data_IF_377695356104
#
_entry.id   IF_377695356104
#
_cell.length_a   1.000
_cell.length_b   1.000
_cell.length_c   1.000
_cell.angle_alpha   90.00
_cell.angle_beta   90.00
_cell.angle_gamma   90.00
#
_symmetry.space_group_name_H-M   'P 1'
#
loop_
_entity.id
_entity.type
_entity.pdbx_description
1 polymer ?
#
# COMPACT_ATOMS: atom_id res chain seq x y z
N UNK A 1 -3.56 -13.28 -19.57
CA UNK A 1 -3.62 -14.52 -18.96
C UNK A 1 -3.84 -14.30 -17.38
N UNK A 2 -4.66 -15.38 -17.47
CA UNK A 2 -5.63 -15.52 -15.94
C UNK A 2 -4.35 -15.87 -14.85
N UNK A 3 -4.22 -15.40 -13.64
CA UNK A 3 -3.40 -15.23 -12.52
C UNK A 3 -3.55 -16.87 -12.24
N UNK A 4 -2.09 -17.81 -11.24
CA UNK A 4 -2.40 -18.98 -11.55
C UNK A 4 -2.96 -19.30 -10.38
N UNK A 5 -4.11 -20.74 -9.70
CA UNK A 5 -3.90 -21.07 -8.46
C UNK A 5 -2.83 -20.99 -7.52
N UNK A 6 -1.73 -21.12 -8.07
CA UNK A 6 -0.64 -21.62 -6.99
C UNK A 6 -0.13 -19.84 -6.39
N UNK A 7 -0.27 -18.67 -7.38
CA UNK A 7 0.08 -17.22 -7.08
C UNK A 7 -1.12 -17.28 -6.00
N UNK A 8 -2.35 -17.32 -6.15
CA UNK A 8 -3.31 -16.73 -5.03
C UNK A 8 -3.85 -17.45 -4.34
N UNK A 9 -2.62 -18.56 -4.23
CA UNK A 9 -2.34 -19.56 -2.83
C UNK A 9 -1.18 -18.66 -2.04
N UNK A 10 -0.39 -18.61 -2.57
CA UNK A 10 0.88 -18.21 -1.98
C UNK A 10 0.04 -16.78 -1.32
N UNK A 11 -0.79 -16.19 -2.01
CA UNK A 11 -1.09 -15.00 -1.52
C UNK A 11 -2.41 -14.75 -0.35
N UNK A 12 -2.97 -15.69 -0.73
CA UNK A 12 -4.12 -15.76 0.75
C UNK A 12 -2.99 -16.35 2.00
N UNK A 13 -1.76 -16.74 1.90
CA UNK A 13 -1.10 -17.73 2.89
C UNK A 13 -0.27 -16.34 3.44
N UNK A 14 -0.03 -15.36 2.61
CA UNK A 14 1.17 -14.62 2.63
C UNK A 14 -0.12 -13.24 4.30
N UNK A 15 -1.10 -13.23 2.97
CA UNK A 15 -2.12 -12.06 4.08
C UNK A 15 -2.32 -12.55 5.55
N UNK A 16 -2.92 -13.90 5.15
CA UNK A 16 -2.99 -14.85 6.53
C UNK A 16 -1.79 -14.69 8.11
N UNK A 17 -0.73 -14.73 7.29
CA UNK A 17 0.50 -14.75 7.91
C UNK A 17 0.70 -13.34 8.50
N UNK A 18 0.12 -12.57 7.85
CA UNK A 18 0.52 -11.19 7.84
C UNK A 18 -0.76 -10.93 9.49
N UNK A 19 -1.81 -11.06 9.31
CA UNK A 19 -3.33 -11.06 10.14
C UNK A 19 -2.62 -12.22 11.35
N UNK A 20 -1.96 -12.91 11.28
CA UNK A 20 -1.82 -13.80 12.63
C UNK A 20 -0.41 -13.37 13.22
N UNK A 21 0.86 -12.50 13.01
CA UNK A 21 2.05 -12.09 12.74
C UNK A 21 2.82 -13.37 12.96
N UNK A 22 2.49 -14.25 11.65
CA UNK A 22 3.47 -15.25 11.45
C UNK A 22 4.47 -14.85 10.75
N UNK A 23 5.90 -14.26 11.33
CA UNK A 23 6.81 -13.75 10.24
C UNK A 23 7.39 -14.60 9.38
N UNK A 24 7.60 -16.07 10.05
CA UNK A 24 8.05 -17.32 9.52
C UNK A 24 7.30 -17.75 7.67
N UNK A 25 6.07 -17.81 8.25
CA UNK A 25 5.11 -17.81 7.29
C UNK A 25 4.76 -16.78 6.09
N UNK A 26 4.73 -15.89 6.55
CA UNK A 26 4.87 -14.59 6.09
C UNK A 26 6.44 -14.37 4.91
N UNK A 27 7.41 -14.69 5.39
CA UNK A 27 8.42 -14.35 4.58
C UNK A 27 8.88 -15.71 3.95
N UNK A 28 8.40 -16.64 4.14
CA UNK A 28 8.20 -18.16 3.09
C UNK A 28 7.80 -18.23 2.18
N UNK A 29 6.59 -17.28 1.83
CA UNK A 29 6.21 -17.35 0.62
C UNK A 29 6.94 -16.08 -0.37
N UNK A 30 8.04 -15.67 -0.03
CA UNK A 30 8.59 -14.49 -0.56
C UNK A 30 10.17 -14.63 -1.47
N UNK A 31 10.54 -14.17 -2.61
CA UNK A 31 11.26 -14.64 -2.53
C UNK A 31 12.32 -14.26 -1.78
N UNK A 32 14.37 -14.65 -2.32
CA UNK A 32 14.95 -13.61 -1.44
C UNK A 32 15.03 -12.18 -1.94
N UNK A 33 15.05 -11.81 -2.84
CA UNK A 33 15.13 -10.75 -3.19
C UNK A 33 14.26 -9.73 -3.35
N UNK A 34 12.95 -9.91 -2.17
CA UNK A 34 11.62 -9.49 -1.56
C UNK A 34 11.86 -8.23 -1.66
N UNK A 35 10.45 -6.99 -2.08
CA UNK A 35 10.84 -6.29 -1.17
C UNK A 35 9.22 -5.50 -0.74
N UNK A 36 9.03 -4.76 -0.14
CA UNK A 36 8.17 -3.89 0.16
C UNK A 36 7.88 -2.50 -0.03
N UNK A 37 7.39 -1.79 -1.13
CA UNK A 37 7.32 -0.33 -1.25
C UNK A 37 5.66 0.22 -0.67
N UNK A 38 5.98 0.78 0.56
CA UNK A 38 5.00 1.44 0.87
C UNK A 38 4.99 3.28 0.75
N UNK A 39 3.99 3.47 -0.11
CA UNK A 39 4.21 4.70 -1.54
C UNK A 39 3.92 5.66 0.27
N UNK A 40 4.82 6.89 -0.10
CA UNK A 40 5.08 8.11 0.90
C UNK A 40 6.64 7.97 1.35
N UNK A 41 6.82 6.30 1.68
CA UNK A 41 8.52 6.17 2.38
C UNK A 41 9.45 6.33 0.97
N UNK A 42 10.17 7.42 1.44
CA UNK A 42 11.54 7.68 0.65
C UNK A 42 12.16 5.99 0.02
N UNK A 43 12.08 5.52 0.55
CA UNK A 43 13.15 4.26 -0.08
C UNK A 43 12.11 2.50 -0.02
N UNK A 44 11.75 1.63 -0.66
CA UNK A 44 11.33 0.62 -0.16
C UNK A 44 11.99 -0.35 0.35
N UNK A 45 11.58 -0.86 1.35
CA UNK A 45 12.02 -2.00 2.13
C UNK A 45 12.63 -3.41 1.17
N UNK A 46 13.89 -3.79 1.37
CA UNK A 46 14.41 -4.56 0.23
C UNK A 46 14.95 -5.76 0.50
N UNK A 47 14.61 -7.27 1.09
CA UNK A 47 15.00 -8.18 1.36
C UNK A 47 14.44 -8.56 2.50
N UNK A 48 14.65 -10.04 2.72
CA UNK A 48 13.94 -10.29 3.65
C UNK A 48 13.81 -9.80 5.30
N UNK A 49 14.96 -9.34 5.40
CA UNK A 49 15.47 -8.89 6.83
C UNK A 49 14.88 -7.67 6.91
N UNK A 50 14.59 -6.35 6.05
CA UNK A 50 14.34 -5.09 6.10
C UNK A 50 12.85 -5.53 5.78
N UNK A 51 12.21 -6.46 5.83
CA UNK A 51 10.68 -6.55 5.07
C UNK A 51 10.12 -6.89 6.31
N UNK A 52 10.86 -7.48 7.24
CA UNK A 52 10.40 -8.54 8.45
C UNK A 52 10.53 -6.84 9.31
N UNK A 53 11.87 -6.59 9.70
CA UNK A 53 11.60 -5.26 10.16
C UNK A 53 10.58 -4.21 10.01
N UNK A 54 9.95 -4.03 9.07
CA UNK A 54 9.20 -2.93 8.68
C UNK A 54 7.79 -4.30 8.96
N UNK A 55 7.59 -4.68 9.00
CA UNK A 55 6.32 -6.13 9.90
C UNK A 55 6.21 -5.80 11.34
N UNK A 56 7.30 -5.86 11.81
CA UNK A 56 7.71 -6.11 13.67
C UNK A 56 7.21 -5.00 13.89
N UNK A 57 7.76 -3.40 13.43
CA UNK A 57 6.88 -1.86 13.76
C UNK A 57 6.17 -1.59 13.29
N UNK A 58 5.05 -2.24 12.61
CA UNK A 58 3.83 -2.26 12.29
C UNK A 58 3.09 -2.92 13.27
N UNK A 59 3.63 -4.18 13.57
CA UNK A 59 2.90 -5.12 14.80
C UNK A 59 2.94 -4.33 16.00
N UNK A 60 4.40 -3.71 16.19
CA UNK A 60 4.54 -2.90 17.71
C UNK A 60 3.26 -1.94 17.80
N UNK A 61 3.19 -1.24 16.81
CA UNK A 61 2.09 -0.18 16.91
C UNK A 61 0.43 -1.13 17.27
N UNK A 62 0.36 -1.92 16.46
CA UNK A 62 -0.89 -2.55 16.14
C UNK A 62 -1.17 -3.72 16.30
N UNK A 63 -0.80 -4.26 17.60
CA UNK A 63 -0.40 -6.09 18.05
C UNK A 63 -1.52 -6.44 17.51
N UNK A 64 -3.19 -5.92 17.58
CA UNK A 64 -4.17 -6.73 16.86
C UNK A 64 -4.35 -6.50 15.19
N UNK A 65 -3.25 -5.92 14.94
CA UNK A 65 -3.60 -5.86 13.57
C UNK A 65 -4.18 -7.09 12.58
N UNK A 66 -5.05 -6.71 11.58
CA UNK A 66 -5.65 -7.87 10.82
C UNK A 66 -5.98 -6.87 9.22
N UNK A 67 -5.61 -8.00 8.46
CA UNK A 67 -6.47 -7.67 7.04
C UNK A 67 -7.28 -8.76 6.66
N UNK A 68 -8.33 -7.33 5.98
CA UNK A 68 -9.20 -8.02 5.07
C UNK A 68 -9.44 -7.76 3.18
N UNK A 69 -9.31 -8.64 2.56
CA UNK A 69 -9.52 -8.58 1.18
C UNK A 69 -11.10 -8.49 1.12
N UNK A 70 -10.98 -6.88 0.78
CA UNK A 70 -12.76 -6.78 0.39
C UNK A 70 -13.01 -7.29 -1.55
N UNK A 71 -12.24 -6.63 -2.08
CA UNK A 71 -11.77 -7.04 -3.69
C UNK A 71 -10.58 -7.76 -3.98
N UNK A 72 -10.62 -8.41 -5.18
CA UNK A 72 -9.72 -8.12 -6.45
C UNK A 72 -9.79 -7.41 -7.54
N UNK A 73 -9.28 -6.46 -7.56
CA UNK A 73 -9.54 -5.27 -8.19
C UNK A 73 -8.82 -6.04 -10.03
N UNK A 74 -7.90 -6.12 -10.02
CA UNK A 74 -7.24 -7.10 -11.16
C UNK A 74 -7.08 -8.61 -10.60
N UNK A 75 -6.27 -9.45 -11.45
CA UNK A 75 -5.52 -10.19 -11.37
C UNK A 75 -5.27 -10.80 -12.95
N UNK A 76 -3.45 -10.58 -13.22
CA UNK A 76 -3.59 -10.71 -14.61
C UNK A 76 -1.68 -11.50 -14.48
N UNK A 77 -1.50 -12.06 -15.24
CA UNK A 77 0.10 -12.64 -15.31
C UNK A 77 1.35 -12.55 -15.18
N UNK A 78 1.04 -10.71 -14.45
CA UNK A 78 2.12 -10.02 -13.72
C UNK A 78 1.95 -9.82 -12.65
N UNK A 79 0.77 -9.06 -11.61
CA UNK A 79 0.42 -8.68 -10.43
C UNK A 79 -1.09 -9.26 -9.77
N UNK A 80 -1.33 -8.85 -8.84
CA UNK A 80 -2.50 -9.25 -8.27
C UNK A 80 -3.00 -7.40 -7.81
N UNK A 81 -4.13 -6.83 -7.97
CA UNK A 81 -4.11 -5.78 -7.14
C UNK A 81 -5.29 -5.85 -6.55
N UNK A 82 -5.60 -5.75 -5.26
CA UNK A 82 -6.32 -5.92 -3.97
C UNK A 82 -6.94 -4.49 -3.03
N UNK A 83 -8.06 -4.32 -3.08
CA UNK A 83 -8.72 -3.03 -2.23
C UNK A 83 -8.58 -4.05 -0.49
N UNK A 84 -8.30 -3.72 -0.04
CA UNK A 84 -8.27 -4.30 1.36
C UNK A 84 -8.88 -3.43 2.63
N UNK A 85 -9.26 -3.43 3.55
CA UNK A 85 -9.50 -3.43 4.52
C UNK A 85 -8.43 -3.88 6.05
N UNK A 86 -8.20 -2.88 6.54
CA UNK A 86 -7.08 -2.88 7.75
C UNK A 86 -7.51 -2.44 8.62
N UNK A 87 -7.20 -3.23 9.64
CA UNK A 87 -8.05 -2.87 11.32
C UNK A 87 -6.88 -3.32 12.34
N UNK A 88 -6.80 -2.00 13.55
CA UNK A 88 -5.76 -2.30 14.82
C UNK A 88 -6.41 -1.68 15.50
N UNK A 89 -5.76 -1.96 17.07
CA UNK A 89 -5.88 -0.88 17.63
C UNK A 89 -4.71 -0.13 18.24
N UNK A 90 -4.50 1.32 18.10
CA UNK A 90 -3.16 1.83 18.60
C UNK A 90 -2.61 1.47 20.26
N UNK A 91 -1.56 0.56 20.21
CA UNK A 91 -1.44 -0.39 21.21
C UNK A 91 0.35 0.14 21.79
N UNK A 92 1.13 0.55 20.38
CA UNK A 92 2.26 1.03 20.65
C UNK A 92 2.64 2.22 20.13
N UNK A 93 3.76 2.27 19.90
CA UNK A 93 4.54 3.56 19.15
C UNK A 93 4.40 3.28 17.56
N UNK A 94 3.52 3.97 17.08
CA UNK A 94 3.32 3.97 15.24
C UNK A 94 3.99 5.89 14.99
N UNK A 95 4.93 6.09 14.12
CA UNK A 95 5.26 6.99 13.50
C UNK A 95 6.03 8.12 14.52
N UNK A 96 6.37 7.56 15.66
CA UNK A 96 6.78 8.69 16.43
C UNK A 96 5.70 8.99 17.84
N UNK A 97 4.12 8.76 17.57
CA UNK A 97 3.62 8.97 18.25
C UNK A 97 3.04 7.22 19.28
N UNK A 98 2.79 8.27 20.50
CA UNK A 98 2.69 6.94 21.90
C UNK A 98 1.07 6.65 21.86
N UNK A 99 1.20 5.48 22.22
CA UNK A 99 -0.04 4.44 21.92
C UNK A 99 -0.90 5.07 22.73
N UNK A 100 -2.26 5.44 21.85
CA UNK A 100 -3.71 5.82 22.50
C UNK A 100 -5.16 5.03 22.72
N UNK A 101 -4.22 3.49 22.48
CA UNK A 101 -5.89 2.92 22.70
C UNK A 101 -6.97 2.80 21.62
N UNK A 102 -7.05 3.63 20.57
CA UNK A 102 -7.59 4.11 19.75
C UNK A 102 -7.80 3.02 19.28
N UNK A 103 -9.37 2.86 18.22
CA UNK A 103 -9.63 1.81 17.27
C UNK A 103 -8.69 2.05 15.97
N UNK A 104 -8.42 2.00 14.73
CA UNK A 104 -8.05 2.48 13.55
C UNK A 104 -8.67 1.64 12.79
N UNK A 105 -9.20 1.92 11.76
CA UNK A 105 -10.00 1.21 10.49
C UNK A 105 -9.71 2.03 8.95
N UNK A 106 -8.96 1.33 8.34
CA UNK A 106 -8.59 2.16 7.11
C UNK A 106 -8.61 1.27 6.00
N UNK A 107 -8.83 1.76 4.39
CA UNK A 107 -8.68 0.85 3.25
C UNK A 107 -7.63 1.18 2.73
N UNK A 108 -6.76 0.34 2.08
CA UNK A 108 -5.45 0.25 1.28
C UNK A 108 -5.61 -0.22 0.28
N UNK A 109 -4.75 0.08 -1.14
CA UNK A 109 -4.60 -0.98 -2.41
C UNK A 109 -3.39 -1.57 -2.32
N UNK A 110 -3.25 -2.90 -2.35
CA UNK A 110 -1.79 -3.49 -2.53
C UNK A 110 -1.75 -3.96 -3.87
N UNK A 111 -0.53 -4.25 -4.35
CA UNK A 111 -0.04 -4.14 -5.85
C UNK A 111 0.66 -5.72 -5.62
N UNK A 112 0.51 -6.63 -5.46
CA UNK A 112 0.81 -7.67 -5.22
C UNK A 112 1.82 -8.26 -6.35
N UNK A 113 3.14 -8.60 -6.52
CA UNK A 113 4.32 -8.62 -7.55
C UNK A 113 5.21 -10.34 -7.11
N UNK A 114 4.77 -10.72 -8.31
CA UNK A 114 5.51 -12.21 -8.79
C UNK A 114 6.25 -12.46 -9.54
N UNK A 115 7.47 -13.54 -9.06
CA UNK A 115 8.38 -13.66 -9.82
C UNK A 115 8.14 -15.63 -9.43
N UNK A 116 7.99 -15.98 -11.24
CA UNK A 116 6.90 -17.58 -11.05
C UNK A 116 5.80 -17.42 -10.68
N UNK A 117 6.35 -18.42 -9.25
CA UNK A 117 4.68 -17.79 -8.85
C UNK A 117 5.04 -17.69 -6.94
N UNK A 118 6.08 -17.28 -6.30
CA UNK A 118 6.57 -16.94 -5.31
C UNK A 118 6.26 -15.26 -5.49
N UNK A 119 5.57 -14.79 -3.88
CA UNK A 119 5.57 -13.22 -4.01
C UNK A 119 6.80 -12.66 -4.09
N UNK A 120 7.31 -11.82 -5.07
CA UNK A 120 8.00 -11.03 -4.85
C UNK A 120 8.36 -9.55 -4.38
N UNK A 121 7.06 -9.03 -4.39
CA UNK A 121 7.01 -7.91 -3.05
C UNK A 121 5.40 -7.29 -3.39
N UNK A 122 5.56 -6.25 -2.65
CA UNK A 122 4.22 -5.54 -2.33
C UNK A 122 4.33 -3.52 -2.55
N UNK A 123 3.18 -3.18 -3.49
CA UNK A 123 3.75 -1.57 -3.31
C UNK A 123 1.81 -1.21 -3.28
N UNK A 124 2.27 -0.64 -1.82
CA UNK A 124 1.23 -0.47 -0.92
C UNK A 124 0.85 0.89 -0.83
N UNK A 125 -0.52 1.04 -1.04
CA UNK A 125 -0.90 2.47 -1.34
C UNK A 125 -2.24 2.97 0.38
N UNK A 126 -1.72 3.59 0.79
CA UNK A 126 -2.83 3.73 2.22
C UNK A 126 -2.88 5.37 2.73
N UNK A 127 -3.69 5.67 3.33
CA UNK A 127 -3.61 7.11 3.87
C UNK A 127 -3.49 6.93 5.48
N UNK A 128 -2.18 7.97 5.41
CA UNK A 128 -1.49 7.41 6.69
C UNK A 128 -2.00 9.09 7.17
N UNK A 129 -2.37 10.19 6.50
CA UNK A 129 -3.06 11.27 7.54
C UNK A 129 -4.48 10.73 8.06
N UNK A 130 -5.58 9.42 7.67
CA UNK A 130 -6.71 9.28 8.34
C UNK A 130 -6.25 8.10 9.21
N UNK A 131 -4.71 7.39 9.25
CA UNK A 131 -4.46 6.41 10.71
C UNK A 131 -3.99 7.92 11.63
N UNK A 132 -3.74 9.09 11.31
CA UNK A 132 -2.73 10.00 12.30
C UNK A 132 -4.26 10.66 12.99
N UNK A 133 -5.23 11.00 12.08
CA UNK A 133 -6.79 11.13 12.55
C UNK A 133 -7.60 10.88 13.78
N UNK A 134 -7.30 9.23 13.28
CA UNK A 134 -8.25 8.51 13.88
C UNK A 134 -7.43 8.30 15.75
N UNK A 135 -5.96 8.07 15.35
CA UNK A 135 -5.25 7.86 17.10
C UNK A 135 -5.21 9.29 17.64
N UNK A 136 -5.79 10.58 17.03
CA UNK A 136 -5.92 11.81 17.37
C UNK A 136 -4.66 12.71 17.58
N UNK A 137 -3.85 12.36 16.30
CA UNK A 137 -2.89 13.18 16.89
C UNK A 137 -2.86 14.51 15.70
N UNK A 138 -2.41 15.54 16.24
CA UNK A 138 -2.27 16.91 15.54
C UNK A 138 -1.80 17.23 14.61
N UNK A 139 -2.37 16.61 13.35
CA UNK A 139 -1.42 17.81 11.97
C UNK A 139 -1.73 18.77 12.12
N UNK A 140 -0.66 19.64 11.66
CA UNK A 140 -0.67 21.35 11.33
C UNK A 140 -0.48 20.85 10.12
N UNK A 141 -1.53 20.99 9.17
CA UNK A 141 -1.52 21.46 7.75
C UNK A 141 -1.68 22.86 8.15
N UNK A 142 -0.72 23.61 7.25
CA UNK A 142 -0.86 24.98 7.27
C UNK A 142 -1.63 25.39 5.93
N UNK A 143 -2.67 26.18 6.03
CA UNK A 143 -4.05 26.40 4.92
C UNK A 143 -3.05 26.66 3.64
N UNK A 144 -3.66 26.38 2.52
CA UNK A 144 -2.99 26.22 1.56
C UNK A 144 -2.41 28.15 1.03
N UNK A 145 -1.46 28.67 1.02
CA UNK A 145 -1.20 29.94 0.60
C UNK A 145 -1.95 30.43 -1.14
N UNK A 146 -2.86 30.94 -1.35
CA UNK A 146 -3.42 31.34 -2.41
C UNK A 146 -4.64 30.58 -3.09
N UNK A 147 -5.44 30.86 -3.86
CA UNK A 147 -6.50 30.35 -4.01
C UNK A 147 -6.33 29.03 -4.91
N UNK A 148 -6.75 27.76 -4.84
CA UNK A 148 -6.51 26.47 -5.33
C UNK A 148 -7.45 26.78 -6.54
N UNK A 149 -6.90 26.76 -7.92
CA UNK A 149 -7.98 26.83 -9.09
C UNK A 149 -7.64 25.47 -9.21
N UNK A 150 -8.99 24.49 -9.21
CA UNK A 150 -9.84 23.51 -9.86
C UNK A 150 -8.93 23.56 -10.84
N UNK A 151 -8.01 22.50 -11.80
CA UNK A 151 -7.70 22.51 -12.46
C UNK A 151 -8.54 21.00 -13.11
N UNK A 152 -9.60 21.53 -14.36
CA UNK A 152 -10.36 20.43 -14.84
C UNK A 152 -9.58 19.68 -15.79
N UNK A 153 -9.33 18.19 -15.68
CA UNK A 153 -8.61 17.38 -16.50
C UNK A 153 -9.65 16.86 -17.11
N UNK A 154 -9.80 16.68 -18.75
CA UNK A 154 -10.14 15.70 -19.83
C UNK A 154 -9.32 14.86 -20.14
N UNK A 155 -9.78 13.69 -19.88
CA UNK A 155 -8.99 12.71 -20.44
C UNK A 155 -9.27 12.52 -21.71
N UNK A 156 -8.31 12.40 -22.62
CA UNK A 156 -8.26 12.29 -23.70
C UNK A 156 -8.57 10.69 -24.34
N UNK A 157 -9.98 10.01 -25.16
CA UNK A 157 -10.46 8.71 -25.63
C UNK A 157 -9.23 7.63 -25.94
N UNK A 158 -8.28 7.97 -25.15
CA UNK A 158 -7.01 6.71 -25.95
C UNK A 158 -7.35 5.98 -24.75
N UNK A 159 -7.37 4.31 -25.53
CA UNK A 159 -7.63 3.37 -24.77
C UNK A 159 -6.51 3.18 -23.84
N UNK A 160 -6.46 3.03 -22.58
CA UNK A 160 -5.35 2.77 -21.97
C UNK A 160 -5.12 1.17 -22.07
N UNK A 161 -4.84 0.62 -22.90
CA UNK A 161 -4.57 -0.44 -22.90
C UNK A 161 -2.69 -0.67 -23.32
N UNK A 162 -2.11 -0.61 -22.22
CA UNK A 162 -0.54 -0.92 -22.21
C UNK A 162 -0.32 -1.82 -21.29
N UNK A 163 0.47 -3.42 -21.78
CA UNK A 163 1.12 -3.74 -20.66
C UNK A 163 2.65 -3.46 -20.95
N UNK A 164 2.90 -2.71 -19.33
CA UNK A 164 4.51 -2.46 -18.90
C UNK A 164 4.82 -1.13 -19.56
N UNK A 165 4.54 -0.37 -20.19
CA UNK A 165 4.63 0.91 -21.18
C UNK A 165 3.95 2.08 -20.21
N UNK A 166 5.47 2.50 -19.71
CA UNK A 166 5.02 4.02 -18.63
C UNK A 166 4.11 5.03 -20.17
N UNK A 167 3.31 5.56 -19.56
CA UNK A 167 2.14 6.52 -19.91
C UNK A 167 2.42 7.88 -19.66
N UNK A 168 2.95 8.97 -20.83
CA UNK A 168 2.72 10.30 -20.81
C UNK A 168 1.84 10.87 -20.52
N UNK A 169 1.04 11.17 -19.21
CA UNK A 169 -0.50 11.97 -18.90
C UNK A 169 0.31 13.42 -20.05
N UNK A 170 -0.22 13.54 -21.05
CA UNK A 170 -0.47 15.32 -21.10
C UNK A 170 -1.81 15.83 -21.25
N UNK A 171 -1.56 16.62 -19.71
CA UNK A 171 -2.28 17.45 -19.22
C UNK A 171 -2.67 18.78 -20.49
N UNK A 172 -3.90 18.80 -21.00
CA UNK A 172 -3.90 19.90 -22.00
C UNK A 172 -3.97 21.10 -20.58
N UNK A 173 -3.99 21.72 -19.60
CA UNK A 173 -3.70 22.88 -19.09
C UNK A 173 -3.49 24.16 -19.91
N UNK A 174 -4.29 25.60 -19.71
CA UNK A 174 -3.71 26.70 -20.03
C UNK A 174 -2.03 26.74 -19.38
N UNK A 175 -1.72 27.58 -20.00
CA UNK A 175 -0.09 27.37 -19.80
C UNK A 175 0.36 28.48 -18.97
N UNK A 176 -0.54 29.04 -18.14
CA UNK A 176 -0.04 30.18 -16.69
C UNK A 176 -0.41 29.57 -15.42
N UNK A 177 -0.15 27.83 -15.33
CA UNK A 177 0.16 26.99 -14.16
C UNK A 177 1.52 26.29 -14.06
N UNK A 178 2.54 27.80 -13.38
CA UNK A 178 3.64 27.27 -13.13
C UNK A 178 3.63 26.75 -11.83
N UNK A 179 4.66 25.06 -11.73
CA UNK A 179 5.52 24.40 -10.98
C UNK A 179 4.84 24.56 -9.69
N UNK A 180 4.72 23.08 -9.36
CA UNK A 180 4.62 22.39 -8.48
C UNK A 180 6.13 22.12 -7.79
#
# INVERSE_FOLDING_TARGET
>A
MLVSAKRMAVLREHIRAESEHDMDALLGGMTPDCFNDVVGVPKPFVGPEQTAERYRKHWEGFPDFTVRVRRVLCADGSCVVTENEWRGTHLGTFLGWPPTGKPVKIRAVVVWHFKGDDLWGETIFFDNASILKQIGAKIDIPPPSGSMKLATFTLDNTPLIGHGTEFELRVKGDRDSTSW
#
